data_IF_787527639756
#
_entry.id   IF_787527639756
#
_cell.length_a   1.000
_cell.length_b   1.000
_cell.length_c   1.000
_cell.angle_alpha   90.00
_cell.angle_beta   90.00
_cell.angle_gamma   90.00
#
_symmetry.space_group_name_H-M   'P 1'
#
loop_
_entity.id
_entity.type
_entity.pdbx_description
1 polymer ?
#
# COMPACT_ATOMS: atom_id res chain seq x y z
N UNK A 1 -37.24 -1.89 -5.94
CA UNK A 1 -36.85 -3.27 -7.16
C UNK A 1 -37.64 -2.47 -8.62
N UNK A 2 -36.93 -2.39 -9.38
CA UNK A 2 -37.39 -1.83 -10.49
C UNK A 2 -37.21 -3.11 -11.93
N UNK A 3 -38.27 -3.56 -11.79
CA UNK A 3 -38.22 -4.50 -12.83
C UNK A 3 -38.03 -4.32 -14.22
N UNK A 4 -38.25 -3.05 -14.59
CA UNK A 4 -38.22 -2.56 -16.18
C UNK A 4 -36.72 -2.09 -16.57
N UNK A 5 -35.83 -2.07 -15.29
CA UNK A 5 -34.58 -1.52 -15.26
C UNK A 5 -33.48 -2.32 -14.96
N UNK A 6 -34.13 -3.98 -14.27
CA UNK A 6 -33.52 -4.67 -13.43
C UNK A 6 -32.44 -4.88 -12.35
N UNK A 7 -32.97 -3.18 -12.15
CA UNK A 7 -31.93 -2.28 -10.83
C UNK A 7 -32.79 -3.18 -9.53
N UNK A 8 -31.93 -2.88 -8.58
CA UNK A 8 -32.12 -2.95 -7.10
C UNK A 8 -31.39 -1.54 -6.05
N UNK A 9 -32.57 -0.77 -5.62
CA UNK A 9 -31.23 0.34 -4.38
C UNK A 9 -32.24 -0.23 -3.30
N UNK A 10 -31.44 -0.06 -2.16
CA UNK A 10 -31.33 0.10 -1.00
C UNK A 10 -31.18 1.38 -0.57
N UNK A 11 -31.87 2.59 -0.21
CA UNK A 11 -32.10 4.13 0.47
C UNK A 11 -32.41 4.27 1.58
N UNK A 12 -31.73 5.10 2.91
CA UNK A 12 -32.18 5.39 4.13
C UNK A 12 -33.01 6.99 3.48
N UNK A 13 -33.10 7.84 3.87
CA UNK A 13 -33.35 9.07 4.80
C UNK A 13 -31.82 9.87 4.64
N UNK A 14 -31.11 9.36 5.33
CA UNK A 14 -29.46 10.09 5.68
C UNK A 14 -28.87 9.79 4.26
N UNK A 15 -29.17 9.50 3.38
CA UNK A 15 -28.33 9.41 1.66
C UNK A 15 -27.63 7.99 1.78
N UNK A 16 -27.36 7.14 2.57
CA UNK A 16 -26.66 5.96 2.12
C UNK A 16 -27.58 4.90 0.99
N UNK A 17 -26.87 4.23 0.42
CA UNK A 17 -27.06 3.85 -0.80
C UNK A 17 -26.16 2.38 -1.02
N UNK A 18 -27.24 1.65 -1.40
CA UNK A 18 -26.57 0.17 -1.92
C UNK A 18 -26.96 0.16 -3.05
N UNK A 19 -26.31 0.90 -4.29
CA UNK A 19 -27.06 0.46 -5.69
C UNK A 19 -26.28 -1.02 -6.65
N UNK A 20 -27.52 -2.00 -7.39
CA UNK A 20 -27.17 -2.70 -7.98
C UNK A 20 -27.70 -1.93 -9.41
N UNK A 21 -26.83 -2.63 -10.62
CA UNK A 21 -27.59 -1.37 -11.52
C UNK A 21 -28.07 -2.63 -12.61
N UNK A 22 -28.38 -3.64 -12.55
CA UNK A 22 -28.93 -4.62 -13.81
C UNK A 22 -27.91 -4.75 -14.79
N UNK A 23 -26.60 -4.17 -14.51
CA UNK A 23 -25.59 -4.69 -15.75
C UNK A 23 -24.44 -5.37 -14.89
N UNK A 24 -24.60 -5.64 -13.64
CA UNK A 24 -23.41 -6.50 -13.04
C UNK A 24 -22.64 -5.71 -12.43
N UNK A 25 -23.14 -3.85 -11.94
CA UNK A 25 -22.17 -3.64 -11.20
C UNK A 25 -23.29 -2.82 -9.83
N UNK A 26 -22.02 -2.92 -8.73
CA UNK A 26 -22.42 -2.66 -7.63
C UNK A 26 -21.57 -1.60 -6.76
N UNK A 27 -22.81 -0.33 -6.34
CA UNK A 27 -22.19 0.92 -5.59
C UNK A 27 -22.67 1.33 -4.32
N UNK A 28 -21.43 1.14 -3.60
CA UNK A 28 -22.24 1.42 -2.07
C UNK A 28 -21.73 2.72 -1.92
N UNK A 29 -22.62 3.99 -1.02
CA UNK A 29 -22.30 5.38 -0.61
C UNK A 29 -22.83 5.26 0.82
N UNK A 30 -22.01 5.72 1.88
CA UNK A 30 -22.22 6.46 3.13
C UNK A 30 -21.70 7.97 3.09
N UNK A 31 -22.49 9.03 3.36
CA UNK A 31 -22.06 10.22 3.58
C UNK A 31 -21.14 10.42 4.70
N UNK A 32 -20.78 9.27 5.75
CA UNK A 32 -20.03 9.48 6.97
C UNK A 32 -19.02 8.69 6.81
N UNK A 33 -19.56 7.66 7.47
CA UNK A 33 -18.50 6.44 7.96
C UNK A 33 -18.86 4.69 7.44
N UNK A 34 -18.04 4.06 7.06
CA UNK A 34 -18.39 2.49 6.72
C UNK A 34 -17.27 1.77 7.53
N UNK A 35 -17.79 0.59 7.92
CA UNK A 35 -17.41 -0.37 8.96
C UNK A 35 -17.17 -1.74 8.71
N UNK A 36 -15.85 -2.43 8.20
CA UNK A 36 -16.61 -3.95 8.00
C UNK A 36 -15.59 -4.50 9.12
N UNK A 37 -16.46 -5.23 9.90
CA UNK A 37 -16.43 -6.04 10.87
C UNK A 37 -16.03 -7.72 10.49
N UNK A 38 -14.85 -8.47 10.49
CA UNK A 38 -15.26 -9.60 10.18
C UNK A 38 -14.62 -10.48 11.73
N UNK A 39 -15.27 -11.41 12.22
CA UNK A 39 -15.23 -12.23 13.19
C UNK A 39 -13.58 -13.38 12.79
N UNK A 40 -13.49 -14.14 11.40
CA UNK A 40 -12.33 -14.37 11.12
C UNK A 40 -11.97 -13.52 9.88
N UNK A 41 -12.26 -14.20 8.83
CA UNK A 41 -11.45 -13.25 7.70
C UNK A 41 -12.42 -12.75 6.67
N UNK A 42 -11.75 -11.60 6.71
CA UNK A 42 -11.96 -11.08 5.22
C UNK A 42 -11.17 -11.13 3.94
N UNK A 43 -12.21 -11.71 2.95
CA UNK A 43 -11.08 -11.70 1.60
C UNK A 43 -11.87 -10.89 0.45
N UNK A 44 -10.62 -10.27 -0.08
CA UNK A 44 -10.60 -9.35 -1.36
C UNK A 44 -9.96 -9.84 -2.19
N UNK A 45 -10.82 -10.48 -3.38
CA UNK A 45 -10.59 -10.58 -4.30
C UNK A 45 -10.70 -9.78 -5.51
N UNK A 46 -10.21 -9.26 -7.08
CA UNK A 46 -10.23 -8.25 -7.75
C UNK A 46 -9.93 -8.89 -9.24
N UNK A 47 -10.70 -9.23 -9.98
CA UNK A 47 -10.44 -9.82 -11.60
C UNK A 47 -9.18 -9.07 -12.47
N UNK A 48 -9.60 -7.69 -12.05
CA UNK A 48 -8.81 -7.11 -12.55
C UNK A 48 -7.96 -5.57 -11.78
N UNK A 49 -8.41 -4.60 -11.57
CA UNK A 49 -8.06 -3.28 -10.64
C UNK A 49 -8.47 -3.18 -9.25
N UNK A 50 -7.77 -2.55 -7.94
CA UNK A 50 -7.80 -1.77 -7.22
C UNK A 50 -7.48 -0.85 -7.22
N UNK A 51 -8.29 0.65 -7.16
CA UNK A 51 -7.73 1.39 -6.67
C UNK A 51 -8.43 2.12 -5.17
N UNK A 52 -7.49 2.67 -4.02
CA UNK A 52 -7.73 3.07 -3.31
C UNK A 52 -6.91 4.19 -3.08
N UNK A 53 -7.80 5.49 -2.61
CA UNK A 53 -8.05 7.03 -2.37
C UNK A 53 -8.46 7.02 -0.91
N UNK A 54 -7.39 7.45 -0.17
CA UNK A 54 -7.01 7.97 1.10
C UNK A 54 -7.15 9.77 0.91
N UNK A 55 -8.04 11.01 1.07
CA UNK A 55 -7.61 11.93 1.84
C UNK A 55 -6.94 12.55 2.55
N UNK A 56 -7.12 11.88 3.37
CA UNK A 56 -6.07 12.32 5.07
C UNK A 56 -5.59 11.15 5.48
N UNK A 57 -5.45 10.43 6.67
CA UNK A 57 -4.41 9.34 6.53
C UNK A 57 -4.86 8.15 6.74
N UNK A 58 -4.13 7.33 6.21
CA UNK A 58 -4.04 5.65 5.82
C UNK A 58 -3.31 4.83 7.46
N UNK A 59 -3.69 4.29 7.87
CA UNK A 59 -3.08 3.79 9.15
C UNK A 59 -3.47 2.05 8.77
N UNK A 60 -2.06 1.40 8.95
CA UNK A 60 -2.42 0.27 8.60
C UNK A 60 -1.39 -0.64 9.53
N UNK A 61 -2.35 -1.61 10.88
CA UNK A 61 -1.95 -2.67 11.72
C UNK A 61 -1.84 -3.75 11.12
N UNK A 62 -0.62 -4.59 11.31
CA UNK A 62 -0.66 -5.86 10.89
C UNK A 62 -0.02 -6.66 12.17
N UNK A 63 -0.24 -7.50 12.60
CA UNK A 63 0.40 -8.20 14.05
C UNK A 63 1.23 -8.82 13.86
N UNK A 64 0.88 -10.02 12.56
CA UNK A 64 2.28 -11.26 12.43
C UNK A 64 2.52 -10.60 10.89
N UNK A 65 2.02 -11.44 9.94
CA UNK A 65 3.54 -11.22 8.82
C UNK A 65 2.40 -9.87 7.63
N UNK A 66 2.89 -9.33 7.15
CA UNK A 66 2.71 -8.50 6.03
C UNK A 66 3.53 -9.09 4.91
N UNK A 67 2.90 -9.44 3.73
CA UNK A 67 3.10 -10.08 2.58
C UNK A 67 3.24 -9.63 1.29
N UNK A 68 4.21 -8.85 -0.08
CA UNK A 68 3.48 -7.75 -0.77
C UNK A 68 4.16 -8.82 -1.80
N UNK A 69 3.83 -9.00 -2.90
CA UNK A 69 4.46 -9.61 -4.30
C UNK A 69 3.81 -8.86 -5.65
N UNK A 70 4.38 -7.90 -6.33
CA UNK A 70 4.39 -7.79 -7.21
C UNK A 70 5.41 -7.62 -8.49
N UNK A 71 5.14 -7.08 -10.56
CA UNK A 71 5.91 -7.13 -11.08
C UNK A 71 6.51 -5.68 -10.63
N UNK A 72 6.03 -4.93 -10.40
CA UNK A 72 6.69 -3.36 -10.29
C UNK A 72 6.30 -2.64 -8.82
N UNK A 73 7.20 -1.99 -7.63
CA UNK A 73 6.78 -1.40 -6.72
C UNK A 73 7.26 0.29 -7.17
N UNK A 74 6.27 1.07 -7.08
CA UNK A 74 7.05 2.74 -7.05
C UNK A 74 5.93 3.16 -6.03
N UNK A 75 6.79 3.84 -4.91
CA UNK A 75 6.88 4.57 -3.80
C UNK A 75 6.87 6.30 -4.44
N UNK A 76 6.59 7.25 -3.93
CA UNK A 76 6.53 8.81 -3.88
C UNK A 76 6.18 9.04 -2.39
N UNK A 77 6.84 9.77 -1.63
CA UNK A 77 6.71 10.23 -0.41
C UNK A 77 7.17 11.61 -0.99
N UNK A 78 6.57 12.59 -0.99
CA UNK A 78 6.37 13.91 -0.87
C UNK A 78 7.37 14.61 0.55
N UNK A 79 7.51 14.41 1.65
CA UNK A 79 7.67 14.46 3.08
C UNK A 79 8.60 13.57 3.66
N UNK A 80 8.75 13.26 4.67
CA UNK A 80 9.71 12.43 5.57
C UNK A 80 9.21 11.11 4.99
N UNK A 81 9.84 9.95 4.88
CA UNK A 81 10.35 8.77 4.83
C UNK A 81 11.36 7.83 6.20
N UNK A 82 10.14 7.29 7.06
CA UNK A 82 10.91 6.65 8.18
C UNK A 82 10.85 5.28 8.42
N UNK A 83 11.74 4.42 8.41
CA UNK A 83 11.48 3.10 8.15
C UNK A 83 12.62 2.75 9.61
N UNK A 84 11.87 1.96 10.46
CA UNK A 84 12.32 1.22 11.78
C UNK A 84 12.41 -0.33 11.31
N UNK A 85 13.37 -0.80 11.50
CA UNK A 85 13.83 -2.47 11.87
C UNK A 85 14.37 -2.70 12.83
N UNK A 86 13.41 -3.68 13.79
CA UNK A 86 13.99 -4.21 15.05
C UNK A 86 14.23 -5.35 14.96
N UNK A 87 14.33 -6.21 14.05
CA UNK A 87 15.39 -7.55 13.51
C UNK A 87 16.50 -6.87 12.41
N UNK A 88 16.43 -8.35 11.29
CA UNK A 88 17.04 -8.05 10.37
C UNK A 88 16.50 -7.64 8.65
N UNK A 89 17.06 -6.47 8.31
CA UNK A 89 16.80 -5.92 6.92
C UNK A 89 17.61 -7.38 5.84
N UNK A 90 16.84 -8.05 5.51
CA UNK A 90 17.75 -8.50 3.86
C UNK A 90 17.66 -7.53 2.33
N UNK A 91 18.18 -7.41 1.88
CA UNK A 91 17.99 -7.15 0.66
C UNK A 91 18.62 -7.46 -0.47
N UNK A 92 18.07 -8.03 -1.33
CA UNK A 92 18.56 -8.83 -2.53
C UNK A 92 17.67 -8.14 -4.00
N UNK A 93 18.68 -7.73 -5.36
CA UNK A 93 18.20 -6.61 -5.95
C UNK A 93 19.69 -7.16 -6.79
N UNK A 94 18.47 -6.90 -8.59
CA UNK A 94 20.13 -7.30 -9.20
C UNK A 94 20.83 -5.74 -9.79
N UNK A 95 20.30 -4.85 -9.12
CA UNK A 95 20.91 -3.21 -9.10
C UNK A 95 20.47 -2.44 -8.41
N UNK A 96 20.79 -1.14 -7.16
CA UNK A 96 20.50 -1.13 -6.14
C UNK A 96 21.29 0.69 -6.45
N UNK A 97 20.37 1.51 -5.66
CA UNK A 97 21.13 3.15 -6.11
C UNK A 97 20.15 3.63 -4.90
N UNK A 98 21.66 4.37 -4.10
CA UNK A 98 21.00 5.16 -2.84
C UNK A 98 21.69 6.76 -3.14
N UNK A 99 20.87 8.07 -3.42
CA UNK A 99 21.49 9.15 -3.76
C UNK A 99 20.79 9.94 -3.10
N UNK A 100 21.24 11.29 -2.46
CA UNK A 100 20.98 12.24 -1.63
C UNK A 100 20.93 13.59 -2.56
N UNK A 101 20.08 14.04 -3.21
CA UNK A 101 19.68 14.83 -4.05
C UNK A 101 20.08 16.65 -3.39
N UNK A 102 20.02 16.27 -2.05
CA UNK A 102 20.69 17.65 -1.14
C UNK A 102 21.20 16.63 -0.01
N UNK A 103 22.24 17.19 0.57
CA UNK A 103 22.83 16.95 1.80
C UNK A 103 23.76 15.35 1.71
N UNK A 104 24.17 14.96 3.16
CA UNK A 104 24.57 13.72 3.44
C UNK A 104 23.95 12.52 3.02
N UNK A 105 24.61 11.54 2.63
CA UNK A 105 24.18 10.07 3.12
C UNK A 105 25.05 9.72 4.02
N UNK A 106 24.30 9.16 5.33
CA UNK A 106 24.95 8.83 6.51
C UNK A 106 24.79 7.10 6.74
N UNK A 107 25.58 6.15 6.31
CA UNK A 107 26.18 4.58 6.65
C UNK A 107 26.39 4.20 8.16
N UNK A 108 25.64 3.77 9.20
CA UNK A 108 26.51 3.43 10.43
C UNK A 108 25.73 2.54 10.90
N UNK A 109 27.34 1.40 11.06
CA UNK A 109 26.70 0.47 11.93
C UNK A 109 27.84 0.26 13.08
N UNK A 110 26.95 -0.06 13.99
CA UNK A 110 27.52 -0.21 15.54
C UNK A 110 28.39 -1.28 15.67
N UNK A 111 28.82 -2.24 15.12
CA UNK A 111 30.05 -3.53 14.82
C UNK A 111 30.58 -2.25 13.64
N UNK A 112 30.89 -3.61 12.24
CA UNK A 112 31.57 -3.20 11.29
C UNK A 112 30.84 -3.45 10.03
N UNK A 113 30.46 -2.77 9.32
CA UNK A 113 29.84 -2.08 7.97
C UNK A 113 31.46 -2.81 7.00
N UNK A 114 30.18 -3.59 6.19
CA UNK A 114 31.03 -4.06 5.21
C UNK A 114 30.69 -3.56 3.65
N UNK A 115 31.44 -2.91 2.77
CA UNK A 115 31.16 -2.91 0.83
C UNK A 115 32.17 -3.52 0.42
N UNK A 116 31.55 -4.96 -0.30
CA UNK A 116 32.22 -5.74 -1.16
C UNK A 116 31.77 -5.47 -2.29
N UNK A 117 32.21 -5.75 -3.18
CA UNK A 117 32.37 -6.22 -4.70
C UNK A 117 33.34 -7.02 -5.03
N UNK A 118 32.65 -7.80 -5.52
CA UNK A 118 33.06 -9.01 -6.03
C UNK A 118 34.30 -8.81 -7.06
N UNK A 119 34.31 -7.95 -7.86
CA UNK A 119 35.44 -7.43 -8.28
C UNK A 119 36.09 -5.97 -7.84
N UNK A 120 35.75 -4.94 -7.78
CA UNK A 120 35.99 -3.69 -6.79
C UNK A 120 34.77 -3.43 -6.24
N UNK A 121 35.38 -2.62 -4.73
CA UNK A 121 34.47 -1.72 -4.18
C UNK A 121 34.95 -0.73 -4.51
N UNK A 122 34.48 0.45 -5.24
CA UNK A 122 35.21 1.47 -5.43
C UNK A 122 34.36 2.90 -5.17
N UNK A 123 35.07 3.40 -3.54
CA UNK A 123 34.39 4.79 -3.13
C UNK A 123 35.63 6.11 -3.77
N UNK A 124 34.80 6.40 -4.36
CA UNK A 124 35.39 7.86 -4.96
C UNK A 124 35.03 9.47 -4.85
N UNK A 125 35.56 10.54 -4.40
CA UNK A 125 34.79 12.03 -4.61
C UNK A 125 33.89 12.31 -5.54
N UNK A 126 33.78 11.26 -6.58
CA UNK A 126 33.52 11.69 -8.21
C UNK A 126 34.90 12.24 -8.61
#
# INVERSE_FOLDING_TARGET
>A
MNDNEKSVTILDPSGITYFMDGAGNITVTAPKNMTFNAGENLNINVGKNMTTSVGEDHNMSITNNHQFTSTNYKQTVSENKTVTIIGDLNETTSTTTHKAKNGDILIQSAGVAKVLGKIDAKVNKG
#
